data_IF_288447500525
#
_entry.id   IF_288447500525
#
_cell.length_a   1.000
_cell.length_b   1.000
_cell.length_c   1.000
_cell.angle_alpha   90.00
_cell.angle_beta   90.00
_cell.angle_gamma   90.00
#
_symmetry.space_group_name_H-M   'P 1'
#
loop_
_entity.id
_entity.type
_entity.pdbx_description
1 polymer ?
#
# COMPACT_ATOMS: atom_id res chain seq x y z
N UNK A 1 31.86 43.88 -1.05
CA UNK A 1 31.05 44.14 -2.21
C UNK A 1 30.00 42.61 -2.77
N UNK A 2 30.46 41.85 -2.21
CA UNK A 2 29.61 40.69 -2.70
C UNK A 2 27.82 40.21 -1.94
N UNK A 3 27.78 41.53 -1.29
CA UNK A 3 26.24 41.31 -0.35
C UNK A 3 25.09 41.91 -1.17
N UNK A 4 26.00 42.84 -1.76
CA UNK A 4 24.81 43.88 -2.72
C UNK A 4 24.24 43.22 -3.78
N UNK A 5 25.12 42.48 -4.31
CA UNK A 5 24.66 41.68 -5.66
C UNK A 5 23.18 40.58 -5.51
N UNK A 6 23.52 39.77 -4.12
CA UNK A 6 22.53 38.96 -4.19
C UNK A 6 21.56 39.10 -3.30
N UNK A 7 20.84 40.53 -2.85
CA UNK A 7 20.11 41.28 -2.46
C UNK A 7 19.27 41.83 -3.27
N UNK A 8 19.80 42.31 -4.97
CA UNK A 8 19.19 42.74 -6.05
C UNK A 8 18.91 41.54 -7.09
N UNK A 9 19.37 40.52 -7.23
CA UNK A 9 18.89 39.18 -7.55
C UNK A 9 17.91 38.55 -6.86
N UNK A 10 17.44 38.70 -5.43
CA UNK A 10 16.47 38.24 -5.06
C UNK A 10 15.49 38.99 -4.78
N UNK A 11 15.49 40.60 -5.11
CA UNK A 11 14.07 41.76 -5.64
C UNK A 11 13.72 41.68 -7.39
N UNK A 12 14.99 41.17 -7.87
CA UNK A 12 14.35 41.01 -9.16
C UNK A 12 14.04 39.35 -9.73
N UNK A 13 13.88 38.57 -8.88
CA UNK A 13 13.40 37.45 -9.27
C UNK A 13 12.13 37.45 -8.62
N UNK A 14 11.96 38.36 -7.10
CA UNK A 14 10.65 38.75 -6.21
C UNK A 14 9.28 39.43 -7.39
N UNK A 15 10.15 40.62 -8.02
CA UNK A 15 9.67 41.34 -9.13
C UNK A 15 9.04 40.08 -10.27
N UNK A 16 9.70 39.75 -10.52
CA UNK A 16 9.40 39.03 -12.11
C UNK A 16 8.34 37.97 -11.89
N UNK A 17 8.40 37.36 -10.34
CA UNK A 17 7.55 36.62 -9.93
C UNK A 17 6.10 37.32 -9.92
N UNK A 18 5.86 37.88 -9.70
CA UNK A 18 4.56 39.52 -8.68
C UNK A 18 4.50 39.63 -10.72
N UNK A 19 5.37 40.15 -11.47
CA UNK A 19 4.51 40.49 -12.62
C UNK A 19 3.76 39.35 -14.00
N UNK A 20 4.93 38.47 -13.52
CA UNK A 20 4.64 37.08 -14.31
C UNK A 20 3.44 35.90 -13.97
N UNK A 21 3.15 35.66 -12.50
CA UNK A 21 2.38 35.02 -11.82
C UNK A 21 1.04 35.50 -11.39
N UNK A 22 1.71 36.59 -10.60
CA UNK A 22 -0.10 37.48 -10.45
C UNK A 22 -0.73 37.64 -11.46
N UNK A 23 -0.19 38.84 -12.41
CA UNK A 23 -0.78 39.07 -13.81
C UNK A 23 -1.30 38.59 -14.80
N UNK A 24 -1.00 37.54 -14.69
CA UNK A 24 -1.13 36.26 -16.30
C UNK A 24 -2.32 35.46 -15.34
N UNK A 25 -3.58 35.37 -15.42
CA UNK A 25 -4.44 34.42 -14.60
C UNK A 25 -4.49 33.00 -15.48
N UNK A 26 -3.67 33.07 -17.09
CA UNK A 26 -3.78 32.29 -17.88
C UNK A 26 -2.85 31.26 -17.29
N UNK A 27 -1.38 32.04 -17.05
CA UNK A 27 -0.55 31.14 -16.11
C UNK A 27 -0.83 30.51 -15.21
N UNK A 28 -1.46 30.99 -14.57
CA UNK A 28 -2.31 30.32 -13.03
C UNK A 28 -3.04 29.62 -13.51
N UNK A 29 -4.04 29.05 -14.17
CA UNK A 29 -4.46 28.02 -14.68
C UNK A 29 -3.51 27.07 -15.17
N UNK A 30 -2.87 27.39 -15.87
CA UNK A 30 -1.94 26.20 -16.78
C UNK A 30 -1.28 25.43 -15.21
N UNK A 31 -0.46 26.39 -14.78
CA UNK A 31 0.35 25.71 -13.38
C UNK A 31 -0.67 24.71 -12.63
N UNK A 32 -1.50 25.08 -12.31
CA UNK A 32 -2.52 24.53 -11.59
C UNK A 32 -3.51 23.33 -12.47
N UNK A 33 -3.45 23.00 -13.17
CA UNK A 33 -3.50 22.14 -14.41
C UNK A 33 -2.67 20.77 -14.35
N UNK A 34 -1.64 21.60 -14.88
CA UNK A 34 -0.31 20.96 -14.66
C UNK A 34 0.23 20.16 -13.51
N UNK A 35 0.20 20.60 -12.34
CA UNK A 35 -0.57 20.44 -10.52
C UNK A 35 -1.36 19.03 -10.16
N UNK A 36 -2.69 19.53 -10.92
CA UNK A 36 -3.39 18.05 -10.74
C UNK A 36 -2.97 17.05 -11.36
N UNK A 37 -2.44 17.31 -13.18
CA UNK A 37 -1.77 16.09 -13.89
C UNK A 37 -0.69 15.03 -12.98
N UNK A 38 -0.01 16.10 -12.60
CA UNK A 38 0.88 15.42 -11.20
C UNK A 38 0.55 14.92 -10.07
N UNK A 39 -0.24 15.05 -9.58
CA UNK A 39 -0.84 14.34 -8.98
C UNK A 39 -1.55 13.15 -9.02
N UNK A 40 -2.41 13.22 -9.87
CA UNK A 40 -2.77 11.84 -11.00
C UNK A 40 -1.67 10.88 -10.73
N UNK A 41 -0.74 11.25 -11.83
CA UNK A 41 0.33 10.74 -12.21
C UNK A 41 0.86 10.08 -10.94
N UNK A 42 1.39 10.82 -10.13
CA UNK A 42 1.75 10.30 -8.85
C UNK A 42 1.46 8.84 -8.17
N UNK A 43 -0.20 9.28 -8.07
CA UNK A 43 -1.10 8.67 -7.51
C UNK A 43 -1.28 7.33 -8.01
N UNK A 44 -1.23 7.10 -9.81
CA UNK A 44 -1.57 6.42 -10.43
C UNK A 44 0.12 5.40 -10.46
N UNK A 45 1.16 6.36 -9.77
CA UNK A 45 2.46 5.43 -9.32
C UNK A 45 2.65 4.66 -8.30
N UNK A 46 2.07 5.30 -7.34
CA UNK A 46 2.14 4.22 -6.11
C UNK A 46 0.40 3.46 -5.59
N UNK A 47 1.56 1.93 -5.54
CA UNK A 47 0.54 0.75 -5.57
C UNK A 47 0.39 0.58 -3.79
N UNK A 48 -0.66 0.45 -3.57
CA UNK A 48 -0.67 -0.01 -2.10
C UNK A 48 -1.30 -1.62 -1.94
N UNK A 49 -0.53 -1.93 -1.25
CA UNK A 49 -1.12 -3.66 -0.64
C UNK A 49 -2.49 -3.53 0.21
N UNK A 50 -3.39 -4.45 -0.54
CA UNK A 50 -4.43 -4.61 -0.46
C UNK A 50 -4.49 -6.18 0.57
N UNK A 51 -4.72 -6.05 2.09
CA UNK A 51 -4.78 -7.30 3.07
C UNK A 51 -5.68 -7.95 3.34
N UNK A 52 -5.72 -9.01 3.70
CA UNK A 52 -7.17 -9.86 4.11
C UNK A 52 -6.92 -10.32 5.21
N UNK A 53 -8.04 -10.61 6.04
CA UNK A 53 -7.39 -11.12 7.42
C UNK A 53 -8.29 -12.32 7.22
N UNK A 54 -7.70 -13.36 7.36
CA UNK A 54 -8.51 -14.60 7.71
C UNK A 54 -8.52 -15.45 8.87
N UNK A 55 -9.11 -16.41 9.90
CA UNK A 55 -9.27 -17.57 10.75
C UNK A 55 -8.70 -18.54 10.03
N UNK A 56 -7.62 -18.98 11.10
CA UNK A 56 -7.31 -20.14 10.56
C UNK A 56 -6.57 -21.10 11.74
N UNK A 57 -6.59 -22.46 11.41
CA UNK A 57 -5.55 -23.18 12.34
C UNK A 57 -4.22 -23.72 12.26
N UNK A 58 -3.48 -23.42 12.86
CA UNK A 58 -1.63 -23.71 12.78
C UNK A 58 -1.90 -24.92 12.81
N UNK A 59 -1.26 -26.35 12.48
CA UNK A 59 -1.08 -27.17 12.83
C UNK A 59 0.52 -28.05 12.05
N UNK A 60 1.44 -27.99 13.05
CA UNK A 60 2.71 -28.63 12.54
C UNK A 60 3.29 -26.99 11.39
N UNK A 61 3.54 -27.66 10.42
CA UNK A 61 3.80 -27.01 9.44
C UNK A 61 2.99 -26.23 8.13
N UNK A 62 1.67 -26.37 9.05
CA UNK A 62 0.74 -25.71 7.97
C UNK A 62 -0.47 -24.94 8.47
N UNK A 63 -1.06 -24.35 7.58
CA UNK A 63 -1.87 -23.54 8.20
C UNK A 63 -3.39 -23.81 7.26
N UNK A 64 -4.38 -23.91 7.98
CA UNK A 64 -5.55 -24.57 7.45
C UNK A 64 -6.50 -23.25 7.13
N UNK A 65 -6.93 -22.56 6.06
CA UNK A 65 -7.77 -21.72 6.30
C UNK A 65 -9.16 -22.21 5.64
N UNK A 66 -10.43 -21.89 6.38
CA UNK A 66 -11.43 -22.05 5.88
C UNK A 66 -12.30 -21.82 4.88
N UNK A 67 -11.60 -20.70 3.82
CA UNK A 67 -12.17 -20.32 2.77
C UNK A 67 -11.18 -20.39 1.95
N UNK A 68 -11.64 -20.97 0.62
CA UNK A 68 -10.87 -20.95 -0.85
C UNK A 68 -9.92 -19.26 -1.10
N UNK A 69 -8.39 -18.93 -0.95
CA UNK A 69 -7.89 -17.90 -1.41
C UNK A 69 -7.49 -18.51 -2.45
N UNK A 70 -7.12 -17.06 -2.98
CA UNK A 70 -6.38 -16.94 -4.11
C UNK A 70 -4.50 -16.79 -3.45
N UNK A 71 -3.72 -17.37 -4.25
CA UNK A 71 -2.18 -17.35 -3.92
C UNK A 71 -2.03 -15.95 -3.18
N UNK A 72 -1.24 -15.85 -2.30
CA UNK A 72 -0.79 -14.12 -1.58
C UNK A 72 0.04 -14.39 -3.04
N UNK A 73 -0.21 -12.98 -3.27
CA UNK A 73 1.22 -12.05 -4.22
C UNK A 73 2.56 -12.57 -3.62
N UNK A 74 2.89 -11.79 -2.29
CA UNK A 74 4.00 -12.14 -1.05
C UNK A 74 3.40 -13.10 -0.71
N UNK A 75 4.63 -13.85 -1.22
CA UNK A 75 5.32 -15.20 -0.47
C UNK A 75 5.61 -14.87 1.14
N UNK A 76 5.28 -13.64 1.60
CA UNK A 76 5.39 -13.49 3.29
C UNK A 76 3.80 -13.16 3.45
N UNK A 77 3.41 -13.95 5.12
CA UNK A 77 2.45 -13.70 5.52
C UNK A 77 2.63 -13.41 7.17
N UNK A 78 1.85 -12.59 7.36
CA UNK A 78 1.80 -12.14 9.29
C UNK A 78 0.26 -13.08 10.06
N UNK A 79 1.34 -13.73 10.54
CA UNK A 79 0.57 -14.84 11.85
C UNK A 79 0.04 -14.14 13.20
N UNK A 80 -0.76 -14.21 13.57
CA UNK A 80 -0.97 -13.52 14.54
C UNK A 80 -1.84 -14.86 15.39
N UNK A 81 -1.69 -15.13 16.86
CA UNK A 81 -2.02 -15.94 17.80
C UNK A 81 -3.24 -15.00 18.75
N UNK A 82 -4.27 -16.14 18.92
CA UNK A 82 -5.51 -15.38 19.30
C UNK A 82 -5.23 -15.37 20.63
N UNK A 83 -4.66 -14.52 21.50
CA UNK A 83 -4.39 -14.49 22.99
C UNK A 83 -3.03 -13.88 23.24
N UNK A 84 -2.25 -13.95 22.34
CA UNK A 84 -0.84 -13.36 22.74
C UNK A 84 -0.58 -12.18 21.11
N UNK A 85 -0.68 -11.06 21.95
CA UNK A 85 -0.09 -9.92 20.79
C UNK A 85 1.25 -10.35 20.21
N UNK A 86 1.54 -11.75 19.99
CA UNK A 86 3.00 -11.70 19.15
C UNK A 86 2.48 -12.27 17.54
N UNK A 87 2.85 -11.32 16.93
CA UNK A 87 3.00 -11.21 15.68
C UNK A 87 4.68 -11.36 15.30
N UNK A 88 4.23 -13.05 14.15
CA UNK A 88 5.72 -12.98 13.30
C UNK A 88 4.74 -13.60 11.79
N UNK A 89 6.28 -13.24 11.16
CA UNK A 89 6.29 -13.58 9.48
C UNK A 89 6.96 -14.54 9.07
N UNK A 90 5.96 -15.37 8.55
CA UNK A 90 6.52 -16.73 8.02
C UNK A 90 6.43 -16.46 6.22
N UNK A 91 7.51 -17.03 5.90
CA UNK A 91 7.28 -17.30 4.24
C UNK A 91 6.29 -18.76 3.86
N UNK A 92 5.64 -18.52 3.09
CA UNK A 92 4.71 -19.39 2.37
C UNK A 92 5.67 -20.16 1.08
N UNK A 93 5.48 -21.58 1.46
CA UNK A 93 6.34 -22.23 0.06
C UNK A 93 5.32 -22.90 -0.78
N UNK A 94 4.34 -23.04 -0.51
CA UNK A 94 3.20 -23.95 -1.40
C UNK A 94 1.71 -23.41 -0.63
N UNK A 95 0.50 -23.15 -1.60
CA UNK A 95 -0.46 -23.25 -1.12
C UNK A 95 -1.28 -24.00 -2.34
N UNK A 96 -2.17 -24.75 -1.40
CA UNK A 96 -3.28 -25.81 -2.12
C UNK A 96 -4.28 -25.67 -1.39
N UNK A 97 -5.35 -25.82 -2.34
CA UNK A 97 -6.85 -25.76 -1.89
C UNK A 97 -7.32 -27.25 -2.05
N UNK A 98 -7.85 -27.79 -0.92
CA UNK A 98 -8.52 -28.98 -1.10
C UNK A 98 -10.14 -29.14 -0.57
N UNK A 99 -11.38 -29.42 -1.07
CA UNK A 99 -12.39 -29.70 0.06
C UNK A 99 -13.18 -28.06 0.21
N UNK A 100 -12.67 -26.86 -0.18
CA UNK A 100 -12.87 -25.43 -0.05
C UNK A 100 -11.93 -24.95 0.60
N UNK A 101 -10.94 -25.65 1.34
CA UNK A 101 -9.82 -25.08 2.45
C UNK A 101 -9.19 -24.83 1.46
N UNK A 102 -8.10 -23.63 2.11
CA UNK A 102 -7.46 -23.76 1.65
C UNK A 102 -5.27 -24.13 2.86
N UNK A 103 -4.65 -25.05 2.25
CA UNK A 103 -3.61 -25.25 2.84
C UNK A 103 -2.52 -24.33 2.78
N UNK A 104 -1.64 -23.67 3.75
CA UNK A 104 -0.62 -22.73 3.41
C UNK A 104 0.28 -23.51 4.16
N UNK A 105 1.91 -24.32 3.19
CA UNK A 105 2.65 -24.81 3.42
C UNK A 105 3.91 -23.52 3.98
N UNK A 106 4.36 -23.65 5.08
CA UNK A 106 5.47 -22.58 5.71
C UNK A 106 6.71 -23.49 5.70
N UNK A 107 7.71 -22.12 5.73
CA UNK A 107 9.11 -22.49 5.35
C UNK A 107 9.49 -23.28 6.21
N UNK A 108 9.49 -22.31 8.01
CA UNK A 108 9.90 -23.06 8.58
C UNK A 108 9.41 -23.88 9.99
N UNK A 109 9.52 -24.95 10.13
CA UNK A 109 8.55 -25.80 11.26
C UNK A 109 8.20 -24.56 13.00
N UNK A 110 6.89 -23.97 12.19
CA UNK A 110 6.71 -23.11 13.20
C UNK A 110 6.32 -24.10 15.35
N UNK A 111 7.72 -23.41 15.75
CA UNK A 111 8.06 -24.28 17.20
C UNK A 111 6.97 -24.97 17.59
N UNK A 112 6.07 -26.06 17.47
CA UNK A 112 5.10 -26.58 18.28
C UNK A 112 4.22 -25.61 18.73
N UNK A 113 3.53 -24.75 17.44
CA UNK A 113 2.63 -23.61 18.21
C UNK A 113 1.37 -24.60 17.38
N UNK A 114 0.22 -24.84 17.86
CA UNK A 114 -0.70 -25.78 17.41
C UNK A 114 -1.68 -25.03 17.91
N UNK A 115 -2.82 -24.39 17.01
CA UNK A 115 -3.79 -23.93 17.64
C UNK A 115 -4.50 -22.99 16.65
N UNK A 116 -5.61 -21.91 17.17
CA UNK A 116 -6.20 -20.80 16.26
C UNK A 116 -5.01 -20.04 16.51
N UNK A 117 -5.01 -19.31 15.27
CA UNK A 117 -4.50 -18.05 14.53
C UNK A 117 -5.37 -17.49 13.59
N UNK A 118 -4.61 -16.23 13.25
CA UNK A 118 -5.18 -15.34 12.35
C UNK A 118 -3.99 -14.95 11.55
N UNK A 119 -4.25 -15.33 10.04
CA UNK A 119 -3.27 -15.01 8.88
C UNK A 119 -3.72 -13.93 8.09
N UNK A 120 -2.99 -12.88 8.18
CA UNK A 120 -2.49 -11.54 7.44
C UNK A 120 -1.94 -12.20 5.91
N UNK A 121 -2.22 -11.47 4.74
CA UNK A 121 -1.82 -11.90 3.68
C UNK A 121 -2.02 -10.65 2.60
N UNK A 122 -1.02 -10.36 1.75
CA UNK A 122 -1.48 -9.56 0.47
C UNK A 122 -2.13 -9.92 -0.41
N UNK A 123 -3.69 -9.78 -0.89
CA UNK A 123 -4.30 -10.19 -1.75
C UNK A 123 -3.93 -9.66 -2.88
N UNK A 124 -4.15 -8.42 -3.02
CA UNK A 124 -3.55 -7.75 -4.80
C UNK A 124 -2.81 -6.25 -4.46
N UNK A 125 -2.63 -5.91 -5.54
CA UNK A 125 -1.77 -4.63 -5.17
C UNK A 125 -2.55 -3.70 -6.36
N UNK A 126 -3.48 -2.69 -5.83
CA UNK A 126 -4.08 -1.84 -6.19
C UNK A 126 -3.31 -0.47 -6.33
N UNK A 127 -3.37 0.66 -7.30
CA UNK A 127 -3.27 2.08 -7.27
C UNK A 127 -4.14 2.85 -6.33
N UNK A 128 -3.01 3.99 -5.76
CA UNK A 128 -3.91 4.99 -5.28
C UNK A 128 -5.43 5.50 -5.55
N UNK A 129 -5.35 5.79 -6.71
CA UNK A 129 -6.82 5.78 -6.97
C UNK A 129 -7.34 5.07 -7.25
N UNK A 130 -7.16 3.51 -7.62
CA UNK A 130 -8.25 3.14 -7.48
C UNK A 130 -9.10 2.54 -6.15
N UNK A 131 -8.33 2.66 -5.14
CA UNK A 131 -8.50 2.73 -3.85
C UNK A 131 -9.57 3.98 -3.55
N UNK A 132 -9.37 5.04 -3.74
CA UNK A 132 -9.75 6.31 -3.97
C UNK A 132 -10.87 6.50 -4.37
N UNK A 133 -11.41 6.01 -5.66
CA UNK A 133 -12.55 6.04 -6.64
C UNK A 133 -13.33 4.89 -6.64
N UNK A 134 -12.83 3.66 -6.68
CA UNK A 134 -13.29 2.49 -6.21
C UNK A 134 -14.53 2.53 -5.02
N UNK A 135 -13.61 2.63 -3.46
CA UNK A 135 -14.45 2.46 -2.69
C UNK A 135 -15.76 3.48 -2.14
N UNK A 136 -15.24 4.93 -2.46
CA UNK A 136 -16.57 5.67 -2.70
C UNK A 136 -17.60 4.99 -3.78
N UNK A 137 -17.41 4.58 -4.87
CA UNK A 137 -18.62 4.05 -5.45
C UNK A 137 -19.43 3.24 -5.02
N UNK A 138 -18.92 2.30 -4.06
CA UNK A 138 -19.49 1.08 -3.52
C UNK A 138 -20.44 1.17 -2.29
N UNK A 139 -20.68 1.83 -2.19
CA UNK A 139 -21.91 2.20 -0.90
C UNK A 139 -23.24 2.09 -1.12
N UNK A 140 -23.64 0.52 -1.69
CA UNK A 140 -25.44 0.61 -1.24
C UNK A 140 -25.40 -0.78 -0.60
#
# INVERSE_FOLDING_TARGET
MLGNKIKDNRKRWQYLFVKYIIKSPILYYGYLIFFLFFIIFVANYIKLDVRETLPGVLMDNQIILDKRIKSPIDDEIFIYKDKSQSVWKEKVLNVNTKNGQTYLTMQNKANKLSGNVTVEFVTEKRTLIHILFIKVGGGS
#
